data_IF_437856295726
#
_entry.id   IF_437856295726
#
_cell.length_a   1.000
_cell.length_b   1.000
_cell.length_c   1.000
_cell.angle_alpha   90.00
_cell.angle_beta   90.00
_cell.angle_gamma   90.00
#
_symmetry.space_group_name_H-M   'P 1'
#
loop_
_entity.id
_entity.type
_entity.pdbx_description
1 polymer ?
#
# COMPACT_ATOMS: atom_id res chain seq x y z
N UNK A 1 28.21 -11.51 -24.61
CA UNK A 1 26.74 -10.57 -25.05
C UNK A 1 25.67 -10.99 -24.44
N UNK A 2 25.40 -10.57 -23.24
CA UNK A 2 24.51 -10.15 -21.97
C UNK A 2 24.11 -9.04 -21.65
N UNK A 3 23.49 -8.18 -22.17
CA UNK A 3 23.18 -7.08 -22.34
C UNK A 3 21.69 -6.77 -21.34
N UNK A 4 21.90 -6.41 -19.86
CA UNK A 4 20.62 -5.38 -20.25
C UNK A 4 19.19 -5.50 -20.25
N UNK A 5 18.62 -6.44 -19.65
CA UNK A 5 17.79 -6.57 -19.52
C UNK A 5 16.26 -5.96 -18.49
N UNK A 6 17.28 -5.29 -17.83
CA UNK A 6 16.11 -4.68 -16.83
C UNK A 6 16.95 -3.14 -15.82
N UNK A 7 17.33 -2.08 -17.16
CA UNK A 7 17.71 -0.81 -16.53
C UNK A 7 16.05 -0.52 -15.82
N UNK A 8 15.81 -0.59 -14.56
CA UNK A 8 14.42 0.36 -13.80
C UNK A 8 15.29 1.53 -13.43
N UNK A 9 15.87 2.68 -14.54
CA UNK A 9 15.73 3.75 -13.69
C UNK A 9 14.44 4.21 -12.88
N UNK A 10 14.14 4.15 -11.85
CA UNK A 10 13.31 4.37 -11.32
C UNK A 10 13.17 6.19 -10.91
N UNK A 11 12.74 6.42 -12.38
CA UNK A 11 12.45 8.41 -11.94
C UNK A 11 11.86 8.28 -10.76
N UNK A 12 12.23 8.51 -9.76
CA UNK A 12 11.73 8.66 -8.64
C UNK A 12 11.47 10.39 -8.89
N UNK A 13 10.01 10.24 -8.87
CA UNK A 13 9.60 11.61 -9.15
C UNK A 13 9.88 12.38 -7.53
N UNK A 14 10.87 13.05 -7.82
CA UNK A 14 11.12 14.19 -6.40
C UNK A 14 10.32 14.74 -5.90
N UNK A 15 9.00 14.46 -5.61
CA UNK A 15 8.44 15.64 -5.14
C UNK A 15 9.19 16.92 -4.24
N UNK A 16 9.45 17.98 -5.23
CA UNK A 16 11.01 18.62 -4.45
C UNK A 16 9.79 20.23 -3.32
N UNK A 17 8.67 19.88 -3.24
CA UNK A 17 7.45 20.68 -2.43
C UNK A 17 7.49 20.09 -1.39
N UNK A 18 6.26 20.97 -0.55
CA UNK A 18 6.47 20.98 1.03
C UNK A 18 6.02 19.48 1.17
N UNK A 19 5.76 18.55 2.20
CA UNK A 19 4.71 17.55 1.97
C UNK A 19 4.27 17.55 3.72
N UNK A 20 3.48 16.77 4.52
CA UNK A 20 2.97 16.71 5.66
C UNK A 20 3.08 15.64 5.93
N UNK A 21 3.74 14.51 7.09
CA UNK A 21 3.31 13.20 7.54
C UNK A 21 3.20 13.01 9.26
N UNK A 22 2.07 12.50 9.63
CA UNK A 22 1.64 12.11 10.96
C UNK A 22 1.78 13.99 11.48
N UNK A 23 1.28 14.65 10.99
CA UNK A 23 1.04 15.99 11.33
C UNK A 23 2.09 16.94 11.27
N UNK A 24 3.48 16.49 10.49
CA UNK A 24 4.36 17.58 10.86
C UNK A 24 4.71 17.70 9.27
N UNK A 25 5.11 19.06 9.16
CA UNK A 25 5.35 19.58 8.11
C UNK A 25 6.78 19.63 7.85
N UNK A 26 7.47 19.19 6.67
CA UNK A 26 8.76 19.19 6.04
C UNK A 26 8.59 19.99 4.45
N UNK A 27 9.61 20.48 4.50
CA UNK A 27 10.15 20.93 3.23
C UNK A 27 10.20 20.32 1.87
N UNK A 28 11.02 18.89 2.00
CA UNK A 28 10.63 18.20 1.32
C UNK A 28 10.69 16.55 1.69
N UNK A 29 10.27 15.51 0.90
CA UNK A 29 9.97 14.32 0.80
C UNK A 29 11.56 14.17 1.24
N UNK A 30 12.62 14.48 0.91
CA UNK A 30 13.64 14.09 1.84
C UNK A 30 14.01 14.35 2.90
N UNK A 31 13.46 15.54 3.41
CA UNK A 31 13.93 16.09 5.02
C UNK A 31 12.79 14.76 5.85
N UNK A 32 11.76 15.10 5.27
CA UNK A 32 11.14 13.61 6.00
C UNK A 32 11.52 12.52 6.02
N UNK A 33 12.20 11.94 5.05
CA UNK A 33 12.94 10.75 5.08
C UNK A 33 14.66 10.76 5.90
N UNK A 34 14.84 11.66 5.76
CA UNK A 34 16.16 12.06 6.63
C UNK A 34 15.44 11.87 7.95
N UNK A 35 14.41 12.68 8.53
CA UNK A 35 13.88 12.54 9.87
C UNK A 35 13.68 11.36 10.62
N UNK A 36 12.77 10.80 9.84
CA UNK A 36 12.32 9.62 9.86
C UNK A 36 13.04 8.32 9.76
N UNK A 37 14.09 8.44 9.32
CA UNK A 37 15.43 7.71 9.39
C UNK A 37 16.12 7.38 10.80
N UNK A 38 16.29 9.07 11.18
CA UNK A 38 17.29 9.13 12.45
C UNK A 38 16.36 8.59 13.35
N UNK A 39 14.94 8.69 13.51
CA UNK A 39 14.12 8.49 14.53
C UNK A 39 13.80 6.84 14.56
N UNK A 40 13.95 6.31 13.10
CA UNK A 40 13.65 4.75 13.16
C UNK A 40 14.89 4.46 14.00
N UNK A 41 16.83 4.80 13.39
CA UNK A 41 17.56 4.63 14.24
C UNK A 41 17.33 4.64 15.92
N UNK A 42 16.79 5.50 16.45
CA UNK A 42 16.82 5.63 17.62
C UNK A 42 15.93 4.91 18.36
N UNK A 43 14.70 4.27 17.76
CA UNK A 43 13.66 3.32 18.03
C UNK A 43 14.12 1.66 17.83
N UNK A 44 15.56 1.74 17.07
CA UNK A 44 15.73 0.29 16.77
C UNK A 44 16.29 -0.91 17.94
N UNK A 45 17.05 -0.41 19.09
CA UNK A 45 17.49 -0.81 20.32
C UNK A 45 15.94 -1.10 20.93
N UNK A 46 15.33 -0.67 21.24
CA UNK A 46 13.98 -0.73 21.71
C UNK A 46 13.00 -2.57 21.11
N UNK A 47 13.20 -2.05 19.41
CA UNK A 47 12.40 -2.86 18.42
C UNK A 47 13.18 -4.29 18.55
N UNK A 48 14.33 -4.11 18.67
CA UNK A 48 14.94 -5.22 18.26
C UNK A 48 14.34 -6.27 19.84
N UNK A 49 13.97 -6.07 21.12
CA UNK A 49 13.37 -7.08 21.83
C UNK A 49 12.03 -7.52 21.40
N UNK A 50 11.71 -7.35 20.23
CA UNK A 50 10.22 -7.89 20.02
C UNK A 50 10.62 -9.29 18.79
N UNK A 51 9.86 -10.27 19.35
CA UNK A 51 10.38 -11.37 19.21
C UNK A 51 10.01 -11.31 17.03
N UNK A 52 10.66 -12.41 16.42
CA UNK A 52 10.89 -11.99 14.84
C UNK A 52 11.15 -10.95 14.74
N UNK A 53 11.81 -10.07 15.50
CA UNK A 53 13.07 -8.84 14.68
C UNK A 53 13.99 -9.62 13.74
N UNK A 54 14.32 -8.89 12.30
CA UNK A 54 14.63 -9.47 11.42
C UNK A 54 16.33 -9.27 11.98
N UNK A 55 16.65 -10.43 10.96
CA UNK A 55 18.77 -10.01 11.84
C UNK A 55 19.00 -9.80 10.41
N UNK A 56 20.26 -8.72 10.83
CA UNK A 56 20.88 -6.96 10.58
C UNK A 56 21.46 -6.60 10.77
N UNK A 57 22.34 -6.01 10.06
CA UNK A 57 22.83 -4.21 10.88
C UNK A 57 21.58 -3.39 11.25
N UNK A 58 21.74 -2.30 12.24
CA UNK A 58 20.51 -1.43 12.05
C UNK A 58 21.13 -0.65 9.87
N UNK A 59 22.10 -0.25 9.99
CA UNK A 59 22.01 -0.09 8.59
C UNK A 59 21.51 -0.76 7.46
N UNK A 60 21.17 -1.73 7.85
CA UNK A 60 20.32 -2.59 6.38
C UNK A 60 19.32 -2.68 6.75
N UNK A 61 18.73 -2.28 8.22
CA UNK A 61 17.60 -2.63 8.28
C UNK A 61 16.69 -1.00 7.81
N UNK A 62 17.96 0.25 8.00
CA UNK A 62 17.58 1.47 7.65
C UNK A 62 17.51 1.63 6.09
N UNK A 63 18.18 1.23 5.61
CA UNK A 63 18.58 1.24 3.93
C UNK A 63 17.27 0.28 3.16
N UNK A 64 16.93 -0.22 3.84
CA UNK A 64 15.76 -1.22 3.15
C UNK A 64 14.35 -0.91 3.45
N UNK A 65 13.78 0.55 4.20
CA UNK A 65 13.36 1.20 4.86
C UNK A 65 12.74 2.85 3.99
N UNK A 66 11.94 2.39 3.94
CA UNK A 66 11.18 4.36 3.62
C UNK A 66 10.47 4.50 4.94
N UNK A 67 10.56 4.91 6.36
CA UNK A 67 9.97 5.56 7.59
C UNK A 67 9.00 7.06 6.61
N UNK A 68 8.09 6.99 7.83
CA UNK A 68 7.58 6.10 8.66
C UNK A 68 6.15 5.18 7.87
N UNK A 69 6.14 5.28 6.70
CA UNK A 69 5.39 4.52 5.91
C UNK A 69 6.06 3.15 5.59
N UNK A 70 7.02 2.61 5.05
CA UNK A 70 7.58 1.56 5.50
C UNK A 70 9.03 1.36 6.38
N UNK A 71 8.72 0.17 7.03
CA UNK A 71 9.74 -0.69 7.86
C UNK A 71 10.41 -1.93 7.31
N UNK A 72 12.03 -2.33 7.34
CA UNK A 72 12.05 -3.12 7.22
C UNK A 72 12.34 -4.08 8.90
N UNK A 73 11.48 -3.99 9.30
CA UNK A 73 11.51 -4.25 10.95
C UNK A 73 9.99 -4.24 11.32
N UNK A 74 9.05 -4.21 12.36
CA UNK A 74 8.12 -4.08 13.19
C UNK A 74 8.23 -2.55 13.43
N UNK A 75 7.08 -2.15 12.29
CA UNK A 75 6.83 -0.14 12.01
C UNK A 75 6.36 0.09 13.35
N UNK A 76 6.99 0.94 13.70
CA UNK A 76 6.52 1.89 15.14
C UNK A 76 5.54 2.99 14.87
N UNK A 77 5.25 3.09 13.76
CA UNK A 77 4.47 4.39 13.53
C UNK A 77 2.54 3.99 13.21
N UNK A 78 2.77 2.78 13.01
CA UNK A 78 1.46 2.38 12.75
C UNK A 78 0.11 2.41 13.50
N UNK A 79 0.76 3.20 15.39
CA UNK A 79 -0.45 3.36 15.85
C UNK A 79 -1.03 4.89 15.62
N UNK A 80 0.23 5.34 14.93
CA UNK A 80 -0.02 6.98 14.94
C UNK A 80 -0.76 6.91 13.46
N UNK A 81 -0.13 6.51 12.83
CA UNK A 81 -1.52 6.07 11.23
C UNK A 81 -3.02 5.29 11.18
N UNK A 82 -2.70 4.71 12.31
CA UNK A 82 -4.27 4.21 12.70
C UNK A 82 -5.33 5.44 12.98
N UNK A 83 -4.48 6.33 13.98
CA UNK A 83 -5.02 7.31 14.66
C UNK A 83 -5.51 8.35 14.23
N UNK A 84 -4.93 8.80 12.88
CA UNK A 84 -5.17 9.66 12.06
C UNK A 84 -5.65 9.33 11.05
N UNK A 85 -5.88 8.24 10.70
CA UNK A 85 -7.13 7.21 9.58
C UNK A 85 -8.47 7.60 10.28
N UNK A 86 -8.20 6.85 11.50
CA UNK A 86 -9.55 7.21 12.65
C UNK A 86 -9.90 8.82 12.40
N UNK A 87 -9.36 9.83 12.82
CA UNK A 87 -10.06 11.43 13.24
C UNK A 87 -10.09 11.70 11.64
N UNK A 88 -10.12 11.53 10.88
CA UNK A 88 -10.14 11.83 9.59
C UNK A 88 -11.18 11.62 9.09
N UNK A 89 -11.65 10.20 9.34
CA UNK A 89 -13.25 9.15 9.23
C UNK A 89 -14.08 9.77 10.28
N UNK A 90 -13.77 10.10 11.42
CA UNK A 90 -14.96 11.06 11.74
C UNK A 90 -15.91 12.02 11.79
N UNK A 91 -14.51 13.16 10.58
CA UNK A 91 -15.05 14.11 9.72
C UNK A 91 -15.59 13.63 8.69
N UNK A 92 -15.90 12.21 8.20
CA UNK A 92 -16.71 11.80 7.20
C UNK A 92 -18.19 11.63 7.38
N UNK A 93 -19.15 12.01 6.78
CA UNK A 93 -20.76 11.74 6.81
C UNK A 93 -20.83 9.95 7.34
N UNK A 94 -21.84 9.20 8.08
CA UNK A 94 -21.39 8.31 8.72
C UNK A 94 -22.02 7.24 7.15
N UNK A 95 -20.91 6.36 6.48
CA UNK A 95 -21.52 5.97 5.46
C UNK A 95 -21.83 4.85 5.50
N UNK A 96 -22.95 4.44 4.83
CA UNK A 96 -23.98 3.11 5.36
C UNK A 96 -23.19 1.70 4.96
N UNK A 97 -22.83 1.44 6.17
CA UNK A 97 -22.44 -0.06 6.23
C UNK A 97 -23.12 -1.07 5.23
N UNK A 98 -22.55 -1.53 4.60
CA UNK A 98 -22.95 -2.41 3.70
C UNK A 98 -23.12 -3.81 4.23
N UNK A 99 -24.48 -4.01 4.26
CA UNK A 99 -24.88 -5.45 5.60
C UNK A 99 -25.24 -6.81 4.53
N UNK A 100 -25.40 -6.57 2.64
CA UNK A 100 -25.51 -7.80 2.04
C UNK A 100 -24.28 -8.23 1.55
N UNK A 101 -24.27 -9.55 1.29
CA UNK A 101 -22.91 -9.95 0.62
C UNK A 101 -22.95 -9.87 -0.79
N UNK A 102 -21.94 -9.46 -1.98
CA UNK A 102 -21.81 -9.09 -3.43
C UNK A 102 -22.76 -10.91 -3.96
N UNK A 103 -23.45 -10.63 -4.69
CA UNK A 103 -24.23 -11.31 -4.72
C UNK A 103 -24.56 -11.94 -6.35
N UNK A 104 -23.51 -10.92 -7.03
CA UNK A 104 -23.47 -10.81 -8.71
C UNK A 104 -22.24 -11.97 -9.37
N UNK A 105 -23.01 -12.69 -10.00
CA UNK A 105 -22.05 -13.66 -10.77
C UNK A 105 -21.02 -12.50 -11.72
N UNK A 106 -19.74 -13.07 -10.99
CA UNK A 106 -18.53 -12.45 -12.09
C UNK A 106 -18.36 -13.21 -12.79
N UNK A 107 -18.50 -12.99 -14.08
CA UNK A 107 -17.99 -13.68 -15.06
C UNK A 107 -16.92 -13.24 -16.04
N UNK A 108 -15.39 -13.69 -15.82
CA UNK A 108 -14.18 -13.03 -16.25
C UNK A 108 -13.86 -13.92 -17.15
N UNK A 109 -13.03 -13.15 -18.18
CA UNK A 109 -12.14 -13.23 -18.97
C UNK A 109 -10.62 -12.81 -18.29
N UNK A 110 -10.22 -14.25 -18.27
CA UNK A 110 -8.99 -14.32 -18.00
C UNK A 110 -7.34 -13.97 -18.97
N UNK A 111 -7.57 -13.32 -19.35
CA UNK A 111 -6.86 -12.75 -20.57
C UNK A 111 -6.39 -11.17 -20.73
N UNK A 112 -6.25 -10.71 -19.31
CA UNK A 112 -5.85 -9.07 -19.35
C UNK A 112 -3.92 -9.55 -19.78
N UNK A 113 -3.47 -8.04 -19.67
CA UNK A 113 -1.99 -8.82 -20.29
C UNK A 113 -1.03 -8.40 -19.07
N UNK A 114 -1.51 -7.83 -17.87
CA UNK A 114 -1.53 -8.33 -16.25
C UNK A 114 -1.28 -9.25 -16.12
N UNK A 115 -2.71 -9.81 -16.21
CA UNK A 115 -2.89 -11.22 -15.26
C UNK A 115 -2.03 -11.83 -16.19
N UNK A 116 -1.97 -11.90 -17.38
CA UNK A 116 -0.92 -13.44 -17.91
C UNK A 116 0.51 -12.98 -17.82
N UNK A 117 0.96 -11.49 -17.07
CA UNK A 117 2.49 -11.66 -16.77
C UNK A 117 2.97 -12.42 -15.67
N UNK A 118 2.02 -12.92 -14.99
CA UNK A 118 2.39 -13.60 -14.12
C UNK A 118 2.04 -14.86 -14.37
N UNK A 119 3.07 -16.29 -13.93
CA UNK A 119 2.99 -18.05 -14.54
C UNK A 119 2.04 -18.42 -13.03
N UNK A 120 1.58 -17.81 -12.11
CA UNK A 120 0.69 -18.32 -10.87
C UNK A 120 -0.59 -18.76 -11.34
N UNK A 121 -1.08 -20.10 -11.44
CA UNK A 121 -1.93 -20.37 -11.71
C UNK A 121 -3.69 -20.00 -11.10
N UNK A 122 -3.41 -19.89 -9.38
CA UNK A 122 -4.88 -19.92 -8.93
C UNK A 122 -4.66 -18.07 -8.55
N UNK A 123 -4.34 -17.14 -9.31
CA UNK A 123 -4.55 -15.86 -8.97
C UNK A 123 -5.72 -15.51 -9.22
N UNK A 124 -6.48 -14.78 -9.11
CA UNK A 124 -7.30 -13.76 -8.78
C UNK A 124 -7.02 -12.58 -9.79
N UNK A 125 -8.08 -12.39 -10.99
CA UNK A 125 -7.99 -11.81 -11.64
C UNK A 125 -8.67 -10.21 -11.19
N UNK A 126 -7.50 -9.35 -11.66
CA UNK A 126 -8.02 -8.07 -10.62
C UNK A 126 -9.40 -7.24 -10.64
N UNK A 127 -9.93 -7.76 -12.18
CA UNK A 127 -11.10 -7.20 -12.33
C UNK A 127 -12.21 -8.03 -11.34
N UNK A 128 -12.00 -9.05 -10.83
CA UNK A 128 -13.49 -9.73 -9.92
C UNK A 128 -12.61 -8.91 -8.62
N UNK A 129 -11.56 -9.12 -8.25
CA UNK A 129 -11.40 -8.26 -6.91
C UNK A 129 -11.69 -6.92 -7.18
N UNK A 130 -11.32 -6.31 -8.12
CA UNK A 130 -12.39 -4.86 -8.01
C UNK A 130 -13.66 -4.10 -7.90
N UNK A 131 -14.21 -5.65 -8.51
CA UNK A 131 -16.09 -5.63 -8.03
C UNK A 131 -16.21 -5.57 -6.35
N UNK A 132 -15.66 -6.15 -5.97
CA UNK A 132 -15.73 -6.27 -4.29
C UNK A 132 -15.29 -4.76 -3.62
N UNK A 133 -14.11 -4.09 -4.03
CA UNK A 133 -13.63 -3.02 -3.90
C UNK A 133 -14.68 -2.61 -3.56
N UNK A 134 -15.28 -2.26 -5.11
CA UNK A 134 -16.03 -0.95 -5.43
C UNK A 134 -17.78 -1.17 -4.99
N UNK A 135 -17.69 -2.50 -4.17
CA UNK A 135 -19.10 -2.91 -3.60
C UNK A 135 -18.62 -2.64 -2.29
N UNK A 136 -17.42 -3.16 -1.87
CA UNK A 136 -17.46 -2.74 0.27
C UNK A 136 -16.81 -1.66 0.57
N UNK A 137 -16.19 -1.06 -0.51
CA UNK A 137 -14.85 0.65 0.12
C UNK A 137 -15.76 1.69 -0.69
N UNK A 138 -15.36 2.84 -0.17
CA UNK A 138 -15.28 3.73 -0.55
C UNK A 138 -14.09 4.51 -1.30
N UNK A 139 -14.28 5.52 -2.02
CA UNK A 139 -12.39 6.71 -1.86
C UNK A 139 -12.39 6.96 -0.48
N UNK A 140 -10.87 6.34 -0.37
CA UNK A 140 -10.21 6.96 1.35
C UNK A 140 -10.31 5.87 1.65
N UNK A 141 -11.18 4.70 1.93
CA UNK A 141 -10.78 3.58 2.56
C UNK A 141 -9.61 2.96 2.26
N UNK A 142 -9.22 1.89 3.59
CA UNK A 142 -7.88 1.72 3.73
C UNK A 142 -8.05 0.17 3.47
N UNK A 143 -7.42 -0.08 2.61
CA UNK A 143 -7.35 -1.56 2.41
C UNK A 143 -6.18 -2.49 2.79
N UNK A 144 -6.68 -4.06 4.06
CA UNK A 144 -4.86 -4.93 3.85
C UNK A 144 -5.15 -5.96 3.50
N UNK A 145 -4.35 -6.28 2.72
CA UNK A 145 -3.98 -7.74 1.94
C UNK A 145 -2.45 -7.99 2.40
N UNK A 146 -3.12 -8.95 3.40
CA UNK A 146 -2.08 -9.73 4.18
C UNK A 146 -1.39 -11.18 3.50
N UNK A 147 -1.99 -11.32 2.62
CA UNK A 147 -1.32 -12.30 1.61
C UNK A 147 -1.06 -12.06 -0.26
N UNK A 148 -0.70 -10.65 -0.24
CA UNK A 148 -0.30 -9.84 -1.46
C UNK A 148 0.00 -10.96 -2.32
N UNK A 149 0.57 -12.21 -2.27
CA UNK A 149 0.76 -13.05 -3.56
C UNK A 149 1.57 -12.15 -4.45
N UNK A 150 0.79 -12.60 -5.73
CA UNK A 150 0.97 -11.42 -7.02
C UNK A 150 0.99 -10.84 -7.62
N UNK A 151 0.20 -10.12 -6.33
CA UNK A 151 -0.35 -8.35 -5.96
C UNK A 151 -1.61 -8.11 -7.02
N UNK A 152 -2.36 -9.20 -7.31
CA UNK A 152 -3.81 -8.62 -8.01
C UNK A 152 -4.29 -7.69 -7.59
N UNK A 153 -4.59 -8.13 -6.36
CA UNK A 153 -5.12 -6.91 -4.67
C UNK A 153 -4.44 -5.57 -5.37
N UNK A 154 -3.34 -4.69 -5.36
CA UNK A 154 -2.93 -4.10 -5.46
C UNK A 154 -3.42 -3.40 -6.82
N UNK A 155 -3.24 -4.35 -8.14
CA UNK A 155 -3.35 -4.35 -9.46
C UNK A 155 -5.37 -3.40 -9.15
N UNK A 156 -6.09 -4.30 -8.78
CA UNK A 156 -7.27 -4.00 -8.69
C UNK A 156 -7.77 -2.74 -7.70
N UNK A 157 -6.95 -2.49 -6.91
CA UNK A 157 -7.33 -1.00 -6.13
C UNK A 157 -6.65 -0.10 -7.46
N UNK A 158 -5.22 0.11 -7.60
CA UNK A 158 -5.23 0.97 -9.27
C UNK A 158 -6.52 0.96 -9.99
N UNK A 159 -7.19 -0.37 -10.38
CA UNK A 159 -8.34 0.17 -11.17
C UNK A 159 -9.54 0.29 -11.12
N UNK A 160 -9.74 1.11 -9.75
CA UNK A 160 -10.70 1.47 -8.72
C UNK A 160 -10.38 2.74 -9.15
N UNK A 161 -9.98 3.43 -9.59
CA UNK A 161 -9.35 4.43 -10.18
C UNK A 161 -10.45 5.27 -11.68
N UNK A 162 -10.16 4.23 -12.71
CA UNK A 162 -10.76 4.30 -13.13
C UNK A 162 -11.82 3.02 -14.06
N UNK A 163 -12.87 2.80 -13.09
CA UNK A 163 -13.89 1.86 -13.00
C UNK A 163 -14.50 1.51 -15.14
N UNK A 164 -14.68 1.24 -15.46
CA UNK A 164 -15.21 0.41 -16.70
C UNK A 164 -17.23 0.93 -16.12
N UNK A 165 -17.97 1.43 -17.35
CA UNK A 165 -19.38 1.74 -17.46
C UNK A 165 -20.20 0.60 -16.39
N UNK A 166 -19.59 -0.65 -17.02
CA UNK A 166 -20.52 -1.29 -16.28
C UNK A 166 -20.52 -1.58 -14.94
N UNK A 167 -19.00 -1.10 -14.42
CA UNK A 167 -18.24 -1.35 -13.09
C UNK A 167 -18.96 -0.21 -11.76
N UNK A 168 -19.73 1.02 -12.81
CA UNK A 168 -20.03 2.00 -12.47
C UNK A 168 -21.47 1.98 -11.37
N UNK A 169 -22.44 0.64 -11.77
CA UNK A 169 -24.00 0.85 -11.72
C UNK A 169 -23.79 -0.07 -10.06
N UNK A 170 -22.84 0.08 -9.62
CA UNK A 170 -23.16 -1.03 -7.89
C UNK A 170 -21.97 -0.02 -7.20
#
# INVERSE_FOLDING_TARGET
>A
MADTLFNFEEEQVVNDGPVTCLGIQFESDAKRREFFREELRKKLPELRLVEGFPQGTDDDIIALSDPPYYTACPNPWVKDFVREWQQNRANSEQIGRVTEPYGLSVNEKKNSAIYNAHSYHTKVPPEVIMNYYLYYTKPGDVVLDGFAGTGMAGVAINNCARPSGEQLLY
#
